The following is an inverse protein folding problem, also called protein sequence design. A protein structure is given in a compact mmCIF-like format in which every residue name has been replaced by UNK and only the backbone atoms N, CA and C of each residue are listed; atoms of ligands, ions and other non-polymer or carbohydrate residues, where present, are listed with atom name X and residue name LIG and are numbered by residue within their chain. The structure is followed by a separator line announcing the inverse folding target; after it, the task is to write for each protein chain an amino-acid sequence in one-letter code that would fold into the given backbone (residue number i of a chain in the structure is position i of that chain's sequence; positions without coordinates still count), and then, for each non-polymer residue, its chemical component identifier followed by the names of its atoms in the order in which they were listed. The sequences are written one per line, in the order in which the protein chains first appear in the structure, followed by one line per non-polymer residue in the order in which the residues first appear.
data_IF_413612163301
#
_entry.id   IF_413612163301
#
_cell.length_a   1.000
_cell.length_b   1.000
_cell.length_c   1.000
_cell.angle_alpha   90.00
_cell.angle_beta   90.00
_cell.angle_gamma   90.00
#
_symmetry.space_group_name_H-M   'P 1'
#
loop_
_entity.id
_entity.type
_entity.pdbx_description
1 polymer ?
#
# COMPACT_ATOMS: atom_id res chain seq x y z
N UNK A 1 -2.44 -15.37 5.43
CA UNK A 1 -1.15 -15.72 4.98
C UNK A 1 -0.55 -15.22 4.09
N UNK A 2 0.21 -14.77 3.27
CA UNK A 2 0.94 -14.00 1.91
C UNK A 2 0.76 -12.30 2.27
N UNK A 3 0.52 -11.54 3.49
CA UNK A 3 1.21 -10.05 3.18
C UNK A 3 2.44 -10.11 3.12
N UNK A 4 3.91 -10.66 3.35
CA UNK A 4 5.01 -10.51 2.84
C UNK A 4 5.04 -10.57 1.43
N UNK A 5 4.07 -11.68 0.47
CA UNK A 5 4.45 -11.75 -0.64
C UNK A 5 3.35 -10.38 -1.71
N UNK A 6 2.02 -10.36 -1.02
CA UNK A 6 1.57 -8.84 -1.49
C UNK A 6 2.40 -7.36 -0.84
N UNK A 7 2.97 -6.96 0.35
CA UNK A 7 3.53 -6.01 0.06
C UNK A 7 4.71 -6.17 -0.74
N UNK A 8 5.47 -7.19 -1.12
CA UNK A 8 6.78 -7.30 -2.00
C UNK A 8 6.38 -6.74 -3.20
N UNK A 9 5.15 -7.61 -3.74
CA UNK A 9 4.24 -7.32 -4.98
C UNK A 9 4.09 -5.39 -5.22
N UNK A 10 3.79 -5.22 -3.83
CA UNK A 10 2.94 -3.58 -4.12
C UNK A 10 4.50 -2.82 -4.08
N UNK A 11 5.80 -3.39 -3.59
CA UNK A 11 6.78 -2.62 -3.46
C UNK A 11 7.36 -2.70 -4.99
N UNK A 12 7.51 -3.97 -5.26
CA UNK A 12 7.95 -4.17 -6.58
C UNK A 12 7.15 -3.10 -8.04
N UNK A 13 5.61 -3.65 -7.74
CA UNK A 13 5.42 -2.65 -9.05
C UNK A 13 5.80 -1.05 -8.89
N UNK A 14 5.70 -0.57 -7.63
CA UNK A 14 6.09 1.09 -7.49
C UNK A 14 7.10 1.18 -7.86
N UNK A 15 8.32 0.44 -7.98
CA UNK A 15 9.83 0.34 -7.90
C UNK A 15 9.70 0.41 -10.01
N UNK A 16 8.68 -0.56 -10.39
CA UNK A 16 9.13 -0.88 -12.12
C UNK A 16 8.44 0.37 -12.47
N UNK A 17 7.65 1.43 -11.41
CA UNK A 17 6.82 2.47 -12.24
C UNK A 17 7.76 3.38 -12.26
N UNK A 18 9.09 3.52 -11.68
CA UNK A 18 9.68 4.76 -11.19
C UNK A 18 9.62 5.50 -9.99
N UNK A 19 8.26 5.22 -9.27
CA UNK A 19 8.33 6.02 -8.12
C UNK A 19 9.28 5.71 -7.12
N UNK A 20 9.04 7.28 -6.24
CA UNK A 20 9.95 7.39 -5.02
C UNK A 20 9.82 6.36 -4.32
N UNK A 21 10.50 5.49 -3.68
CA UNK A 21 10.69 5.06 -2.60
C UNK A 21 9.74 4.83 -1.37
N UNK A 22 9.29 5.93 -0.98
CA UNK A 22 8.36 6.29 -0.07
C UNK A 22 7.05 5.92 -0.61
N UNK A 23 6.51 6.39 -1.71
CA UNK A 23 5.30 5.92 -2.35
C UNK A 23 5.44 4.25 -2.57
N UNK A 24 6.75 3.34 -2.90
CA UNK A 24 6.20 2.12 -3.29
C UNK A 24 6.24 1.25 -2.22
N UNK A 25 6.64 1.97 -0.93
CA UNK A 25 6.94 1.44 0.82
C UNK A 25 5.27 1.97 1.17
N UNK A 26 4.40 2.83 0.39
CA UNK A 26 3.11 2.95 0.73
C UNK A 26 2.14 1.93 0.38
N UNK A 27 2.75 1.65 -1.08
CA UNK A 27 1.50 0.88 -1.88
C UNK A 27 2.25 -0.93 -1.42
N UNK A 28 3.23 -1.02 -1.06
CA UNK A 28 3.13 -2.70 0.00
C UNK A 28 2.79 -2.50 0.86
N UNK A 29 2.46 -1.34 1.95
CA UNK A 29 1.61 -1.60 3.29
C UNK A 29 -0.04 -1.28 2.87
N UNK A 30 -0.02 -1.15 1.62
CA UNK A 30 -1.91 -0.96 1.36
C UNK A 30 -2.13 -2.21 0.62
N UNK A 31 -1.35 -2.93 0.06
CA UNK A 31 -1.53 -4.25 -0.51
C UNK A 31 -1.25 -5.38 0.64
N UNK A 32 0.16 -5.73 1.28
CA UNK A 32 -0.23 -5.90 2.68
C UNK A 32 -1.49 -6.09 3.51
N UNK A 33 -2.01 -4.93 3.56
CA UNK A 33 -3.15 -4.56 4.78
C UNK A 33 -4.76 -5.44 3.84
N UNK A 34 -4.53 -4.87 2.89
CA UNK A 34 -5.63 -5.83 2.15
C UNK A 34 -5.70 -7.25 1.73
N UNK A 35 -4.57 -7.97 2.32
CA UNK A 35 -4.22 -9.33 2.12
C UNK A 35 -4.67 -9.64 3.39
N UNK A 36 -4.38 -8.88 4.47
CA UNK A 36 -4.79 -9.44 5.77
C UNK A 36 -6.52 -9.23 6.12
N UNK A 37 -7.07 -8.91 5.26
CA UNK A 37 -8.62 -8.25 5.33
C UNK A 37 -9.58 -9.64 4.95
N UNK A 38 -8.23 -10.78 4.05
CA UNK A 38 -8.95 -11.80 3.42
C UNK A 38 -8.54 -12.94 3.70
N UNK A 39 -9.41 -13.79 3.90
CA UNK A 39 -9.48 -14.87 5.07
C UNK A 39 -8.67 -15.60 4.18
N UNK A 40 -7.13 -16.52 4.65
CA UNK A 40 -6.66 -17.66 4.13
C UNK A 40 -5.38 -16.78 3.34
N UNK A 41 -5.39 -17.41 2.24
CA UNK A 41 -4.92 -17.30 0.72
C UNK A 41 -5.04 -16.52 -0.38
N UNK A 42 -6.57 -16.44 -0.12
CA UNK A 42 -7.96 -15.63 -0.74
C UNK A 42 -7.17 -14.51 -1.94
N UNK A 43 -7.52 -14.79 -2.87
CA UNK A 43 -7.53 -13.67 -3.88
C UNK A 43 -7.86 -12.09 -2.76
N UNK A 44 -7.61 -11.09 -3.50
CA UNK A 44 -7.75 -9.63 -2.99
C UNK A 44 -8.09 -8.88 -3.80
N UNK A 45 -9.05 -7.88 -4.07
CA UNK A 45 -9.39 -7.25 -5.04
C UNK A 45 -8.53 -5.78 -5.04
N UNK A 46 -8.20 -5.72 -6.17
CA UNK A 46 -7.37 -4.16 -6.46
C UNK A 46 -7.67 -2.72 -6.09
N UNK A 47 -8.82 -2.73 -6.22
CA UNK A 47 -10.16 -1.10 -5.52
C UNK A 47 -9.41 -1.18 -3.77
N UNK A 48 -9.08 -2.06 -2.84
CA UNK A 48 -9.07 -2.32 -1.96
C UNK A 48 -7.29 -2.00 -1.48
N UNK A 49 -6.26 -2.39 -2.09
CA UNK A 49 -5.16 -1.85 -2.35
C UNK A 49 -5.30 -0.57 -2.33
N UNK A 50 -6.12 0.30 -3.26
CA UNK A 50 -6.21 1.82 -3.80
C UNK A 50 -6.78 2.67 -2.61
N UNK A 51 -8.07 1.72 -2.55
CA UNK A 51 -8.31 2.48 -0.82
C UNK A 51 -7.56 2.93 0.17
N UNK A 52 -6.74 1.66 0.42
CA UNK A 52 -5.63 1.75 1.75
C UNK A 52 -4.49 3.05 1.38
N UNK A 53 -4.19 2.81 -0.12
CA UNK A 53 -3.21 3.23 -0.61
C UNK A 53 -3.38 5.25 -0.29
N UNK A 54 -4.33 5.45 -0.67
CA UNK A 54 -5.02 6.62 -0.64
C UNK A 54 -4.99 7.52 0.79
N UNK A 55 -5.52 6.64 1.64
CA UNK A 55 -5.28 6.84 3.02
C UNK A 55 -4.14 7.17 3.22
N UNK A 56 -3.26 6.21 3.29
CA UNK A 56 -1.96 6.88 3.38
C UNK A 56 -1.20 7.99 2.96
N UNK A 57 -1.66 8.43 1.72
CA UNK A 57 -1.14 9.84 1.23
C UNK A 57 -1.96 11.17 1.38
N UNK A 58 -3.37 10.47 2.00
CA UNK A 58 -3.68 11.85 2.69
C UNK A 58 -3.45 12.34 4.25
N UNK A 59 -2.80 11.42 4.90
CA UNK A 59 -2.79 11.34 5.89
C UNK A 59 -1.18 12.59 6.18
N UNK A 60 -0.74 12.08 5.11
CA UNK A 60 0.70 12.63 4.94
C UNK A 60 0.71 13.94 4.72
N UNK A 61 -0.37 14.39 3.75
CA UNK A 61 -0.58 15.73 3.56
C UNK A 61 -1.21 16.76 4.61
N UNK A 62 -1.82 16.23 5.36
CA UNK A 62 -2.63 16.68 6.80
C UNK A 62 -1.25 16.21 7.79
N UNK A 63 -0.51 15.92 8.06
CA UNK A 63 0.70 15.94 8.55
C UNK A 63 1.54 16.91 8.63
N UNK A 64 1.83 17.35 7.29
CA UNK A 64 2.78 18.33 6.93
C UNK A 64 2.37 19.90 7.08
N UNK A 65 0.67 19.74 6.36
CA UNK A 65 0.34 21.18 6.76
C UNK A 65 0.03 22.12 8.29
N UNK A 66 -0.18 20.69 9.09
CA UNK A 66 -0.42 21.23 10.63
C UNK A 66 1.16 21.25 11.73
N UNK A 67 2.48 21.30 10.58
CA UNK A 67 3.24 21.83 11.30
C UNK A 67 4.32 23.09 10.71
N UNK A 68 3.88 23.70 10.44
CA UNK A 68 3.89 25.24 9.94
C UNK A 68 2.79 26.06 10.37
#
# INVERSE_FOLDING_TARGET
VGAGDAMVAGLTVGLVRGWGLTRCVQLGIAAATAKLQTPGTSAYESAEVQRYFAALSAEREFSIRNLR
#
